data_IF_159162664500
#
_entry.id   IF_159162664500
#
_cell.length_a   1.000
_cell.length_b   1.000
_cell.length_c   1.000
_cell.angle_alpha   90.00
_cell.angle_beta   90.00
_cell.angle_gamma   90.00
#
_symmetry.space_group_name_H-M   'P 1'
#
loop_
_entity.id
_entity.type
_entity.pdbx_description
1 polymer ?
#
# COMPACT_ATOMS: atom_id res chain seq x y z
N UNK A 1 -16.88 3.97 7.14
CA UNK A 1 -16.15 2.70 6.45
C UNK A 1 -15.71 3.43 4.55
N UNK A 2 -14.66 3.85 4.30
CA UNK A 2 -14.41 4.41 3.19
C UNK A 2 -13.94 3.42 2.06
N UNK A 3 -14.35 3.35 1.38
CA UNK A 3 -14.28 2.62 0.13
C UNK A 3 -13.75 1.40 0.22
N UNK A 4 -13.69 0.43 -0.60
CA UNK A 4 -13.42 -0.82 -0.75
C UNK A 4 -12.89 -1.67 -1.94
N UNK A 5 -12.98 -0.10 -2.77
CA UNK A 5 -12.30 -0.38 -4.23
C UNK A 5 -11.67 0.70 -4.95
N UNK A 6 -10.34 0.22 -4.95
CA UNK A 6 -9.34 1.03 -5.58
C UNK A 6 -8.31 0.82 -6.42
N UNK A 7 -7.68 1.34 -7.13
CA UNK A 7 -6.78 1.12 -8.39
C UNK A 7 -6.15 1.05 -7.70
N UNK A 8 -4.65 0.47 -7.94
CA UNK A 8 -3.49 -0.11 -7.37
C UNK A 8 -2.15 1.20 -7.74
N UNK A 9 -3.03 2.18 -8.76
CA UNK A 9 -2.07 3.13 -8.98
C UNK A 9 -2.04 3.91 -7.27
N UNK A 10 -3.41 4.42 -7.25
CA UNK A 10 -4.25 5.29 -5.85
C UNK A 10 -3.78 4.51 -4.94
N UNK A 11 -3.49 3.12 -4.41
CA UNK A 11 -2.97 2.64 -3.19
C UNK A 11 -1.31 2.73 -2.88
N UNK A 12 -0.68 2.78 -4.15
CA UNK A 12 0.82 3.28 -3.85
C UNK A 12 0.79 4.19 -4.46
N UNK A 13 0.37 5.61 -5.12
CA UNK A 13 0.74 6.58 -4.41
C UNK A 13 0.32 6.77 -3.37
N UNK A 14 -0.45 6.25 -2.38
CA UNK A 14 -0.78 6.92 -1.23
C UNK A 14 0.22 6.40 0.07
N UNK A 15 0.71 4.87 -0.40
CA UNK A 15 1.66 4.67 0.34
C UNK A 15 3.15 5.34 0.41
N UNK A 16 3.46 5.99 -0.83
CA UNK A 16 4.42 6.54 -1.36
C UNK A 16 4.60 8.05 -0.85
N UNK A 17 3.54 8.72 -1.20
CA UNK A 17 3.55 10.33 -0.90
C UNK A 17 3.15 10.32 0.77
N UNK A 18 2.24 9.62 1.43
CA UNK A 18 2.20 9.62 2.57
C UNK A 18 2.48 8.45 3.73
N UNK A 19 2.46 7.18 3.63
CA UNK A 19 2.85 6.03 3.89
C UNK A 19 4.63 6.36 4.39
N UNK A 20 5.34 7.15 3.56
CA UNK A 20 6.87 7.06 3.77
C UNK A 20 7.52 5.75 2.56
N UNK A 21 6.33 5.02 2.06
CA UNK A 21 7.79 4.06 1.70
C UNK A 21 8.09 4.56 0.11
N UNK A 22 9.31 3.98 -0.60
CA UNK A 22 10.04 4.70 -1.61
C UNK A 22 9.54 3.51 -2.71
N UNK A 23 8.82 3.87 -3.77
CA UNK A 23 8.84 3.33 -5.03
C UNK A 23 10.35 2.56 -5.46
N UNK A 24 10.37 1.49 -5.27
CA UNK A 24 12.04 1.08 -6.18
C UNK A 24 11.97 0.63 -6.98
N UNK A 25 11.00 -0.18 -7.86
CA UNK A 25 10.94 -0.75 -9.08
C UNK A 25 9.34 -0.82 -9.53
N UNK A 26 9.30 -0.98 -11.03
CA UNK A 26 8.15 -1.46 -11.58
C UNK A 26 8.61 -2.72 -12.05
N UNK A 27 7.79 -3.56 -12.10
CA UNK A 27 8.18 -5.17 -12.81
C UNK A 27 6.89 -5.32 -13.42
N UNK A 28 6.58 -5.67 -14.78
CA UNK A 28 5.18 -5.89 -15.50
C UNK A 28 4.31 -4.70 -15.01
N UNK A 29 3.09 -5.41 -14.67
CA UNK A 29 2.35 -4.37 -14.26
C UNK A 29 2.10 -4.61 -12.29
N UNK A 30 3.12 -4.77 -11.34
CA UNK A 30 3.64 -5.06 -10.03
C UNK A 30 4.46 -3.59 -10.14
N UNK A 31 4.13 -3.01 -8.92
CA UNK A 31 5.21 -1.86 -8.22
C UNK A 31 5.46 -2.82 -6.93
N UNK A 32 7.18 -2.45 -6.60
CA UNK A 32 7.79 -3.22 -5.64
C UNK A 32 7.93 -1.48 -4.99
N UNK A 33 7.51 -1.57 -3.82
CA UNK A 33 7.83 -0.39 -2.55
C UNK A 33 8.10 -1.12 -1.55
N UNK A 34 8.89 -0.40 -0.72
CA UNK A 34 10.10 -0.47 0.52
C UNK A 34 10.50 0.83 1.33
N UNK A 35 9.74 0.21 2.64
CA UNK A 35 9.93 0.91 3.69
C UNK A 35 10.98 0.77 4.72
N UNK A 36 11.82 1.72 5.09
CA UNK A 36 12.70 1.37 6.48
C UNK A 36 12.10 2.56 7.59
N UNK A 37 11.94 1.95 8.66
CA UNK A 37 12.05 2.86 9.94
C UNK A 37 13.02 3.69 10.13
N UNK A 38 13.15 5.10 10.64
CA UNK A 38 13.87 6.17 10.34
C UNK A 38 14.87 5.67 12.03
N UNK A 39 14.01 5.12 13.05
CA UNK A 39 14.88 4.58 14.36
C UNK A 39 14.34 3.06 14.52
N UNK A 40 14.17 2.38 13.85
CA UNK A 40 13.55 1.04 14.00
C UNK A 40 14.25 0.00 12.76
N UNK A 41 15.21 -0.04 12.91
CA UNK A 41 16.51 -1.03 11.72
C UNK A 41 15.71 -2.41 11.78
N UNK A 42 15.05 -3.18 12.96
CA UNK A 42 14.50 -4.08 12.43
C UNK A 42 12.53 -3.80 11.95
N UNK A 43 11.90 -2.99 11.64
CA UNK A 43 10.96 -2.67 10.80
C UNK A 43 11.15 -1.81 9.19
N UNK A 44 11.30 -3.19 8.37
CA UNK A 44 11.34 -2.93 7.02
C UNK A 44 10.43 -3.86 6.80
N UNK A 45 9.71 -3.14 5.78
CA UNK A 45 8.47 -3.49 4.93
C UNK A 45 8.55 -3.45 3.61
N UNK A 46 8.44 -4.72 2.73
CA UNK A 46 8.05 -4.60 1.92
C UNK A 46 6.81 -5.30 0.76
N UNK A 47 6.51 -4.11 0.01
CA UNK A 47 4.72 -4.06 -0.27
C UNK A 47 4.82 -4.31 -1.94
N UNK A 48 3.92 -5.54 -2.54
CA UNK A 48 3.93 -5.54 -4.09
C UNK A 48 2.57 -5.21 -4.35
N UNK A 49 2.29 -3.89 -5.30
CA UNK A 49 0.87 -3.31 -5.65
C UNK A 49 0.85 -3.88 -6.87
N UNK A 50 -0.43 -4.60 -7.49
CA UNK A 50 -0.40 -4.82 -8.66
C UNK A 50 -1.08 -3.47 -9.23
N UNK A 51 -1.03 -3.28 -10.42
CA UNK A 51 -1.46 -1.71 -11.24
C UNK A 51 -2.12 -1.74 -12.03
N UNK A 52 -3.34 -2.37 -11.33
CA UNK A 52 -4.57 -2.60 -12.04
C UNK A 52 -5.50 -1.99 -11.59
N UNK A 53 -6.66 -1.05 -12.67
CA UNK A 53 -7.69 -0.54 -12.13
C UNK A 53 -8.87 -0.63 -11.12
N UNK A 54 -8.68 -1.92 -10.37
CA UNK A 54 -9.17 -2.21 -9.68
C UNK A 54 -8.52 -3.55 -8.96
N UNK A 55 -8.40 -3.10 -7.36
CA UNK A 55 -8.02 -4.38 -6.87
C UNK A 55 -8.67 -4.81 -6.11
N UNK A 56 -8.56 -6.35 -6.50
CA UNK A 56 -9.87 -7.50 -5.50
C UNK A 56 -9.49 -6.97 -3.92
N UNK A 57 -10.21 -7.48 -3.32
CA UNK A 57 -10.55 -7.02 -1.77
C UNK A 57 -9.39 -7.94 -1.30
N UNK A 58 -9.09 -8.90 -1.59
CA UNK A 58 -7.74 -10.09 -0.88
C UNK A 58 -6.73 -9.38 -1.10
N UNK A 59 -6.29 -9.09 -2.69
CA UNK A 59 -5.41 -8.04 -2.68
C UNK A 59 -4.91 -7.00 -1.88
N UNK A 60 -5.51 -6.27 -1.90
CA UNK A 60 -6.13 -5.22 -0.84
C UNK A 60 -5.52 -5.43 0.80
N UNK A 61 -6.40 -6.34 1.79
CA UNK A 61 -5.98 -7.00 2.53
C UNK A 61 -4.25 -7.13 2.28
N UNK A 62 -4.01 -7.89 1.74
CA UNK A 62 -2.89 -8.94 1.77
C UNK A 62 -1.81 -7.36 1.74
N UNK A 63 -1.89 -6.41 0.87
CA UNK A 63 -1.26 -5.17 1.02
C UNK A 63 -1.13 -4.48 2.01
N UNK A 64 -2.31 -4.12 2.55
CA UNK A 64 -2.58 -3.83 3.92
C UNK A 64 -1.77 -4.71 5.18
N UNK A 65 -1.99 -5.79 5.23
CA UNK A 65 -0.73 -6.63 6.19
C UNK A 65 0.69 -6.72 6.18
N UNK A 66 1.46 -6.41 4.62
CA UNK A 66 2.53 -6.35 4.34
C UNK A 66 2.87 -4.61 4.35
N UNK A 67 1.71 -3.58 4.79
CA UNK A 67 2.00 -2.14 4.63
C UNK A 67 2.36 -2.18 6.32
N UNK A 68 1.59 -3.13 6.82
CA UNK A 68 1.60 -3.27 8.65
C UNK A 68 0.41 -2.52 9.40
N UNK A 69 -0.32 -2.44 8.49
CA UNK A 69 -2.02 -2.31 8.98
C UNK A 69 -2.09 -2.92 9.95
N UNK A 70 -2.65 -2.43 10.92
CA UNK A 70 -3.31 -3.48 12.26
C UNK A 70 -4.83 -3.64 11.91
N UNK A 71 -5.67 -2.71 11.34
CA UNK A 71 -6.86 -2.76 10.61
C UNK A 71 -7.34 -2.30 9.15
N UNK A 72 -7.96 -3.02 8.70
CA UNK A 72 -8.34 -3.04 7.55
C UNK A 72 -8.93 -2.12 6.81
N UNK A 73 -9.80 -2.27 7.78
CA UNK A 73 -11.08 -0.82 7.53
C UNK A 73 -10.66 0.42 7.71
N UNK A 74 -9.97 0.74 8.54
CA UNK A 74 -8.77 1.69 9.03
C UNK A 74 -7.70 2.14 7.61
N UNK A 75 -6.94 0.62 6.90
CA UNK A 75 -6.11 1.55 5.99
C UNK A 75 -6.86 1.89 5.31
N UNK A 76 -7.93 1.34 4.29
CA UNK A 76 -9.30 1.93 3.46
C UNK A 76 -9.64 2.83 3.87
N UNK A 77 -10.12 3.27 4.94
CA UNK A 77 -10.19 5.00 5.07
C UNK A 77 -9.46 6.06 5.15
N UNK A 78 -8.11 5.13 5.39
CA UNK A 78 -6.87 6.06 5.36
C UNK A 78 -6.43 5.96 3.74
N UNK A 79 -6.60 5.14 2.96
CA UNK A 79 -6.12 5.35 1.73
C UNK A 79 -7.67 6.47 0.91
N UNK A 80 -8.82 5.82 1.47
CA UNK A 80 -9.51 6.91 0.35
C UNK A 80 -9.73 8.75 0.89
N UNK A 81 -8.88 8.71 1.95
CA UNK A 81 -8.61 10.20 2.24
C UNK A 81 -7.29 10.61 2.21
N UNK A 82 -7.18 10.13 1.21
CA UNK A 82 -5.46 10.39 0.36
C UNK A 82 -5.01 10.57 -0.71
N UNK A 83 -6.19 9.56 -1.49
CA UNK A 83 -6.09 8.97 -2.99
C UNK A 83 -6.09 10.53 -4.10
#
# INVERSE_FOLDING_TARGET
MGRRTFSGHEVAKVLVNVGGFEWRRTAGDHAQLYYEHPTNEDDRRRVTVPLHDELRIGTLREIADEAGAREFDEFCDWIDRNA
#
